data_IF_933454581684
#
_entry.id   IF_933454581684
#
_cell.length_a   1.000
_cell.length_b   1.000
_cell.length_c   1.000
_cell.angle_alpha   90.00
_cell.angle_beta   90.00
_cell.angle_gamma   90.00
#
_symmetry.space_group_name_H-M   'P 1'
#
loop_
_entity.id
_entity.type
_entity.pdbx_description
1 polymer ?
#
# COMPACT_ATOMS: atom_id res chain seq x y z
N UNK A 1 33.85 26.10 -23.05
CA UNK A 1 32.71 27.32 -22.48
C UNK A 1 31.76 26.46 -21.95
N UNK A 2 31.37 26.24 -20.71
CA UNK A 2 30.07 25.94 -19.89
C UNK A 2 30.51 26.20 -18.67
N UNK A 3 30.30 27.85 -17.94
CA UNK A 3 30.40 28.50 -16.84
C UNK A 3 29.31 28.23 -16.25
N UNK A 4 29.10 27.10 -15.31
CA UNK A 4 27.88 27.18 -14.63
C UNK A 4 28.46 27.74 -13.11
N UNK A 5 27.74 29.00 -12.88
CA UNK A 5 28.03 29.96 -12.22
C UNK A 5 28.03 29.04 -11.00
N UNK A 6 29.15 29.38 -9.92
CA UNK A 6 28.28 28.27 -8.21
C UNK A 6 28.26 29.56 -7.52
N UNK A 7 26.60 28.86 -7.20
CA UNK A 7 25.93 29.77 -6.25
C UNK A 7 26.69 30.09 -4.91
N UNK A 8 26.70 30.64 -4.82
CA UNK A 8 27.30 31.32 -3.24
C UNK A 8 26.36 31.19 -2.40
N UNK A 9 26.72 30.58 -1.20
CA UNK A 9 25.94 30.74 0.15
C UNK A 9 24.45 29.91 0.13
N UNK A 10 24.46 28.56 -0.17
CA UNK A 10 23.62 27.09 0.16
C UNK A 10 24.51 26.56 1.57
N UNK A 11 24.59 26.86 2.43
CA UNK A 11 25.61 25.76 3.23
C UNK A 11 25.04 24.41 2.85
N UNK A 12 25.67 23.43 2.72
CA UNK A 12 25.44 21.96 1.94
C UNK A 12 24.62 21.56 3.15
N UNK A 13 25.03 21.60 4.92
CA UNK A 13 24.18 20.92 5.95
C UNK A 13 22.88 21.91 6.17
N UNK A 14 22.69 22.84 5.52
CA UNK A 14 21.68 23.66 5.60
C UNK A 14 20.48 22.37 4.64
N UNK A 15 20.98 21.64 3.41
CA UNK A 15 20.07 20.53 3.27
C UNK A 15 19.43 19.74 3.58
N UNK A 16 18.39 20.24 3.69
CA UNK A 16 17.26 20.18 4.83
C UNK A 16 16.78 18.39 5.22
N UNK A 17 17.38 17.99 6.50
CA UNK A 17 17.36 16.34 6.74
C UNK A 17 15.74 16.77 6.99
N UNK A 18 15.10 16.12 5.73
CA UNK A 18 13.78 16.04 5.82
C UNK A 18 13.51 14.91 7.00
N UNK A 19 13.20 15.64 8.40
CA UNK A 19 12.31 14.73 9.74
C UNK A 19 11.36 13.71 9.51
N UNK A 20 11.17 12.50 10.09
CA UNK A 20 9.89 12.23 10.72
C UNK A 20 8.93 13.08 10.93
N UNK A 21 7.65 13.86 10.80
CA UNK A 21 6.59 14.25 11.19
C UNK A 21 6.78 15.43 10.46
N UNK A 22 7.84 15.83 10.03
CA UNK A 22 7.97 17.00 9.22
C UNK A 22 6.63 17.68 8.18
N UNK A 23 5.94 18.91 8.06
CA UNK A 23 4.82 18.80 7.79
C UNK A 23 5.30 19.52 6.10
N UNK A 24 4.47 18.62 4.94
CA UNK A 24 4.99 19.08 3.71
C UNK A 24 3.61 19.63 3.38
N UNK A 25 3.99 20.61 2.11
CA UNK A 25 2.84 21.72 1.46
C UNK A 25 2.98 21.45 0.08
N UNK A 26 2.45 22.39 -0.59
CA UNK A 26 2.11 22.33 -2.02
C UNK A 26 2.82 23.51 -2.15
N UNK A 27 3.42 23.83 -3.80
CA UNK A 27 3.73 25.56 -4.10
C UNK A 27 3.00 26.56 -3.94
N UNK A 28 1.56 26.24 -3.56
CA UNK A 28 0.90 26.99 -3.02
C UNK A 28 0.50 27.29 -1.76
N UNK A 29 1.38 26.94 -0.92
CA UNK A 29 1.15 26.37 0.30
C UNK A 29 0.16 26.12 1.16
N UNK A 30 -0.40 25.18 0.69
CA UNK A 30 -1.26 24.24 1.16
C UNK A 30 -0.84 23.16 1.54
N UNK A 31 -1.17 22.76 3.40
CA UNK A 31 -0.84 21.63 3.51
C UNK A 31 -0.94 20.24 3.14
N UNK A 32 -0.37 19.42 2.56
CA UNK A 32 -0.22 18.26 2.02
C UNK A 32 -0.23 17.31 3.19
N UNK A 33 0.54 17.11 4.16
CA UNK A 33 0.65 16.17 5.01
C UNK A 33 2.12 16.30 6.01
N UNK A 34 2.46 14.97 6.59
CA UNK A 34 3.20 14.77 7.28
C UNK A 34 4.79 13.82 7.19
N UNK A 35 5.64 13.44 6.69
CA UNK A 35 6.33 12.96 6.54
C UNK A 35 6.14 11.65 7.59
N UNK A 36 6.27 10.45 6.75
CA UNK A 36 5.94 9.03 8.02
C UNK A 36 7.30 8.11 7.75
N UNK A 37 8.28 8.32 7.09
CA UNK A 37 9.28 7.45 6.34
C UNK A 37 9.96 7.90 4.93
N UNK A 38 11.24 7.03 5.46
CA UNK A 38 11.87 7.22 3.87
C UNK A 38 12.38 5.46 3.24
N UNK A 39 13.13 5.70 2.67
CA UNK A 39 13.51 4.76 2.15
C UNK A 39 14.52 4.93 0.63
N UNK A 40 15.34 3.96 -0.01
CA UNK A 40 16.40 4.20 -0.75
C UNK A 40 15.51 5.19 -2.03
N UNK A 41 14.59 5.26 -2.38
CA UNK A 41 13.87 5.93 -3.16
C UNK A 41 13.27 7.13 -2.81
N UNK A 42 13.65 7.95 -1.82
CA UNK A 42 12.71 9.16 -0.86
C UNK A 42 12.12 8.96 0.20
N UNK A 43 11.11 9.86 0.65
CA UNK A 43 9.78 9.49 1.44
C UNK A 43 8.68 9.48 1.28
N UNK A 44 7.94 9.32 2.56
CA UNK A 44 6.28 8.82 2.15
C UNK A 44 5.74 10.29 2.91
N UNK A 45 4.58 10.49 2.50
CA UNK A 45 3.80 11.45 3.58
C UNK A 45 2.16 11.05 3.87
N UNK A 46 1.94 11.08 4.90
CA UNK A 46 0.66 10.92 5.64
C UNK A 46 -0.08 12.29 4.74
N UNK A 47 -1.19 11.88 4.09
CA UNK A 47 -2.03 13.04 3.44
C UNK A 47 -3.11 13.59 4.94
N UNK A 48 -3.72 15.01 4.60
CA UNK A 48 -4.45 15.22 5.36
C UNK A 48 -5.90 15.09 4.72
N UNK A 49 -6.77 15.08 5.03
CA UNK A 49 -8.41 15.00 5.23
C UNK A 49 -8.46 15.74 3.94
N UNK A 50 -9.20 15.60 2.82
CA UNK A 50 -9.36 16.77 2.02
C UNK A 50 -8.43 16.78 0.83
N UNK A 51 -6.99 16.40 1.42
CA UNK A 51 -6.09 16.54 -0.45
C UNK A 51 -6.64 15.13 -0.86
N UNK A 52 -7.04 15.32 -2.58
CA UNK A 52 -7.02 13.97 -2.89
C UNK A 52 -5.43 14.56 -3.48
N UNK A 53 -4.64 13.40 -3.05
CA UNK A 53 -3.33 12.69 -3.89
C UNK A 53 -3.82 12.44 -5.69
N UNK A 54 -3.64 13.41 -6.51
CA UNK A 54 -3.39 12.42 -8.06
C UNK A 54 -2.89 10.76 -7.63
N UNK A 55 -4.16 9.89 -7.12
CA UNK A 55 -4.20 9.07 -5.90
C UNK A 55 -2.74 7.92 -6.64
N UNK A 56 -2.25 7.39 -5.79
CA UNK A 56 -1.52 5.73 -5.97
C UNK A 56 -2.69 4.96 -6.87
N UNK A 57 -3.48 5.47 -8.01
CA UNK A 57 -4.56 4.95 -8.97
C UNK A 57 -3.37 4.98 -10.11
N UNK A 58 -2.55 5.77 -10.34
CA UNK A 58 -1.56 5.80 -11.82
C UNK A 58 -0.85 4.90 -11.42
N UNK A 59 0.00 4.67 -10.74
CA UNK A 59 0.46 3.22 -10.64
C UNK A 59 -0.19 1.68 -10.72
N UNK A 60 -1.58 1.93 -10.30
CA UNK A 60 -2.32 0.99 -10.12
C UNK A 60 -2.77 1.25 -11.63
N UNK A 61 -1.93 1.14 -13.23
CA UNK A 61 -2.85 0.86 -13.94
C UNK A 61 -3.66 -0.28 -14.24
N UNK A 62 -4.99 -0.01 -14.08
CA UNK A 62 -5.74 -1.18 -14.12
C UNK A 62 -5.84 -2.27 -12.63
N UNK A 63 -6.65 -1.40 -11.44
CA UNK A 63 -6.90 -2.36 -10.35
C UNK A 63 -8.42 -3.21 -10.74
N UNK A 64 -7.81 -4.12 -11.25
CA UNK A 64 -8.20 -5.48 -11.70
C UNK A 64 -7.66 -6.32 -10.41
N UNK A 65 -6.56 -6.07 -9.77
CA UNK A 65 -5.21 -6.90 -9.18
C UNK A 65 -5.32 -5.93 -7.68
N UNK A 66 -6.40 -6.92 -6.82
CA UNK A 66 -6.31 -6.41 -5.39
C UNK A 66 -7.53 -7.36 -5.37
N UNK A 67 -8.26 -7.87 -5.94
CA UNK A 67 -9.41 -9.03 -4.88
C UNK A 67 -8.48 -10.40 -5.36
N UNK A 68 -8.22 -10.69 -4.49
CA UNK A 68 -7.78 -12.32 -3.65
C UNK A 68 -9.20 -12.46 -3.59
N UNK A 69 -9.83 -13.11 -4.11
CA UNK A 69 -11.66 -13.35 -3.79
C UNK A 69 -11.12 -14.64 -2.37
N UNK A 70 -11.19 -14.03 -1.38
CA UNK A 70 -11.61 -15.02 -0.37
C UNK A 70 -12.10 -16.56 -0.24
N UNK A 71 -11.14 -17.12 -0.72
CA UNK A 71 -11.62 -18.60 -0.85
C UNK A 71 -11.08 -19.73 0.39
N UNK A 72 -12.13 -21.07 0.23
CA UNK A 72 -11.34 -21.85 1.32
C UNK A 72 -11.19 -23.24 1.05
N UNK A 73 -9.83 -24.13 1.44
CA UNK A 73 -9.85 -25.15 0.45
C UNK A 73 -10.02 -26.24 1.88
N UNK A 74 -10.18 -27.39 1.55
CA UNK A 74 -10.38 -28.79 2.26
C UNK A 74 -9.13 -29.47 2.14
N UNK A 75 -8.09 -29.67 3.90
CA UNK A 75 -6.94 -30.01 3.62
C UNK A 75 -7.00 -31.08 3.52
N UNK A 76 -8.36 -32.62 3.64
CA UNK A 76 -8.32 -33.79 3.21
C UNK A 76 -8.59 -34.03 1.70
N UNK A 77 -9.39 -33.54 0.90
CA UNK A 77 -10.13 -33.93 -0.05
C UNK A 77 -9.79 -32.93 -1.19
N UNK A 78 -9.01 -31.29 -0.85
CA UNK A 78 -8.40 -30.54 -2.27
C UNK A 78 -9.89 -29.64 -2.41
N UNK A 79 -11.44 -30.49 -1.76
CA UNK A 79 -12.22 -29.30 -2.85
C UNK A 79 -11.89 -27.50 -2.28
N UNK A 80 -12.46 -26.86 -3.57
CA UNK A 80 -12.47 -25.20 -2.93
C UNK A 80 -13.53 -24.60 -2.95
N UNK A 81 -13.70 -23.63 -2.00
CA UNK A 81 -15.34 -22.79 -2.02
C UNK A 81 -14.71 -21.41 -1.99
N UNK A 82 -15.60 -20.39 -2.44
CA UNK A 82 -15.92 -19.02 -2.24
C UNK A 82 -16.41 -18.33 -0.41
N UNK A 83 -15.68 -17.62 0.01
CA UNK A 83 -16.49 -17.40 1.24
C UNK A 83 -17.10 -15.95 1.59
N UNK A 84 -18.15 -16.24 1.35
CA UNK A 84 -18.80 -15.31 1.58
C UNK A 84 -19.41 -14.73 2.67
N UNK A 85 -19.90 -15.59 3.48
CA UNK A 85 -20.29 -15.27 5.06
C UNK A 85 -19.49 -16.32 6.17
N UNK A 86 -18.18 -16.82 5.66
CA UNK A 86 -17.22 -17.88 6.38
C UNK A 86 -17.11 -19.31 6.16
N UNK A 87 -16.86 -19.80 6.61
CA UNK A 87 -16.20 -21.52 6.06
C UNK A 87 -17.60 -22.10 7.03
N UNK A 88 -17.87 -23.22 5.40
CA UNK A 88 -18.81 -24.41 6.02
C UNK A 88 -18.79 -25.03 7.64
N UNK A 89 -19.79 -25.45 7.48
CA UNK A 89 -19.31 -26.76 9.27
C UNK A 89 -19.17 -27.90 8.83
N UNK A 90 -19.24 -28.51 7.23
CA UNK A 90 -18.28 -29.82 6.79
C UNK A 90 -18.18 -29.42 5.05
N UNK A 91 -16.79 -30.08 4.81
CA UNK A 91 -16.65 -30.27 3.80
C UNK A 91 -17.49 -31.00 2.54
N UNK A 92 -18.26 -30.40 1.76
CA UNK A 92 -19.13 -30.71 0.71
C UNK A 92 -19.08 -31.90 -0.40
N UNK A 93 -18.01 -31.85 -0.28
CA UNK A 93 -17.40 -33.05 -1.64
C UNK A 93 -17.13 -34.35 -0.56
N UNK A 94 -16.43 -34.19 0.74
CA UNK A 94 -16.28 -35.36 1.68
C UNK A 94 -16.06 -35.58 2.94
N UNK A 95 -17.59 -34.62 3.32
CA UNK A 95 -18.36 -34.31 4.55
C UNK A 95 -17.45 -34.25 5.76
N UNK A 96 -15.69 -33.51 5.77
CA UNK A 96 -15.31 -33.50 7.00
C UNK A 96 -15.34 -32.12 7.19
N UNK A 97 -15.44 -32.11 9.31
CA UNK A 97 -15.49 -30.87 9.83
C UNK A 97 -14.57 -30.02 9.28
N UNK A 98 -15.26 -28.83 9.69
CA UNK A 98 -14.55 -26.93 9.41
C UNK A 98 -13.31 -27.32 9.95
N UNK A 99 -12.84 -27.70 11.35
CA UNK A 99 -11.10 -27.92 11.14
C UNK A 99 -10.64 -28.39 10.16
N UNK A 100 -11.22 -28.89 9.09
CA UNK A 100 -10.15 -29.29 8.15
C UNK A 100 -10.36 -28.74 6.86
N UNK A 101 -11.16 -27.32 7.00
CA UNK A 101 -11.08 -26.24 6.33
C UNK A 101 -10.16 -25.20 6.28
N UNK A 102 -9.19 -24.42 5.87
CA UNK A 102 -8.34 -23.75 5.64
C UNK A 102 -8.83 -22.00 4.97
N UNK A 103 -8.57 -20.86 5.11
CA UNK A 103 -8.52 -19.93 4.20
C UNK A 103 -7.39 -20.05 3.43
N UNK A 104 -7.85 -19.75 2.16
CA UNK A 104 -6.79 -19.72 1.11
C UNK A 104 -7.09 -18.54 -0.02
N UNK A 105 -5.93 -18.29 -0.38
CA UNK A 105 -6.30 -17.04 -1.59
C UNK A 105 -5.49 -17.55 -2.80
N UNK A 106 -6.60 -17.51 -3.68
CA UNK A 106 -6.36 -17.56 -4.72
C UNK A 106 -4.78 -16.91 -5.68
N UNK A 107 -3.69 -17.94 -6.02
CA UNK A 107 -2.37 -17.39 -6.43
C UNK A 107 -2.31 -16.59 -8.21
#
# INVERSE_FOLDING_TARGET
MNTGEPTDGVDEEELTRIGFGQPVFDGEGNRLGKVRGFDEGGFYVTMHEGYEAMSVEHVRSNAEFGEAELMWRCMECGEMGRIEDGLPDDCPSCGESREALMYWTED
#
